data_IF_039493827921
#
_entry.id   IF_039493827921
#
_cell.length_a   1.000
_cell.length_b   1.000
_cell.length_c   1.000
_cell.angle_alpha   90.00
_cell.angle_beta   90.00
_cell.angle_gamma   90.00
#
_symmetry.space_group_name_H-M   'P 1'
#
loop_
_entity.id
_entity.type
_entity.pdbx_description
1 polymer ?
#
# COMPACT_ATOMS: atom_id res chain seq x y z
N UNK A 1 -48.85 -24.45 6.89
CA UNK A 1 -48.07 -24.19 5.60
C UNK A 1 -47.29 -22.87 5.76
N UNK A 2 -45.81 -23.59 4.96
CA UNK A 2 -44.82 -23.33 5.65
C UNK A 2 -43.94 -21.65 6.21
N UNK A 3 -43.92 -21.24 7.63
CA UNK A 3 -42.64 -19.90 7.85
C UNK A 3 -41.32 -20.94 7.63
N UNK A 4 -40.70 -19.56 6.79
CA UNK A 4 -39.25 -19.38 6.40
C UNK A 4 -38.76 -18.46 7.11
N UNK A 5 -38.24 -18.72 8.32
CA UNK A 5 -36.95 -18.11 9.03
C UNK A 5 -35.80 -18.44 8.69
N UNK A 6 -35.08 -17.48 8.34
CA UNK A 6 -33.27 -18.35 7.84
C UNK A 6 -32.61 -17.72 8.90
N UNK A 7 -32.03 -18.35 9.86
CA UNK A 7 -31.20 -18.19 10.72
C UNK A 7 -29.33 -18.02 10.11
N UNK A 8 -29.08 -17.38 11.39
CA UNK A 8 -27.54 -17.34 10.40
C UNK A 8 -26.63 -18.26 11.19
N UNK A 9 -25.45 -18.36 10.64
CA UNK A 9 -23.89 -19.21 10.77
C UNK A 9 -24.10 -20.60 10.41
N UNK A 10 -22.66 -21.10 10.45
CA UNK A 10 -21.96 -21.78 10.26
C UNK A 10 -21.59 -22.65 9.00
N UNK A 11 -20.13 -22.49 8.47
CA UNK A 11 -19.21 -23.53 8.11
C UNK A 11 -19.47 -24.75 8.85
N UNK A 12 -19.21 -26.03 8.11
CA UNK A 12 -17.70 -26.04 7.20
C UNK A 12 -17.17 -26.99 5.90
N UNK A 13 -16.12 -27.15 5.67
CA UNK A 13 -15.07 -28.20 5.27
C UNK A 13 -15.48 -29.00 4.16
N UNK A 14 -15.05 -29.74 3.26
CA UNK A 14 -13.85 -30.36 2.70
C UNK A 14 -14.79 -30.46 1.17
N UNK A 15 -13.35 -30.09 0.33
CA UNK A 15 -12.75 -31.20 -0.62
C UNK A 15 -11.32 -30.98 -1.02
N UNK A 16 -11.16 -31.47 -0.02
CA UNK A 16 -9.21 -31.43 -0.42
C UNK A 16 -8.86 -32.72 -1.13
N UNK A 17 -8.10 -32.79 -2.16
CA UNK A 17 -7.04 -33.76 -2.18
C UNK A 17 -7.13 -34.84 -3.38
N UNK A 18 -7.11 -34.82 -4.78
CA UNK A 18 -6.25 -36.10 -4.87
C UNK A 18 -5.70 -36.29 -6.50
N UNK A 19 -5.10 -35.26 -7.34
CA UNK A 19 -3.48 -35.40 -7.15
C UNK A 19 -3.32 -36.73 -8.12
N UNK A 20 -3.31 -37.16 -9.22
CA UNK A 20 -1.99 -37.66 -10.16
C UNK A 20 -1.69 -37.28 -11.39
N UNK A 21 -0.49 -36.95 -11.63
CA UNK A 21 0.77 -36.85 -11.37
C UNK A 21 1.83 -36.52 -12.49
N UNK A 22 2.97 -35.96 -11.89
CA UNK A 22 4.12 -35.83 -12.69
C UNK A 22 4.51 -35.60 -14.28
N UNK A 23 4.85 -34.37 -14.34
CA UNK A 23 5.43 -34.43 -16.05
C UNK A 23 5.65 -32.72 -16.49
N UNK A 24 6.89 -32.82 -15.78
CA UNK A 24 7.91 -31.43 -16.40
C UNK A 24 8.03 -30.21 -16.25
N UNK A 25 8.42 -29.47 -15.72
CA UNK A 25 9.59 -28.34 -15.92
C UNK A 25 9.46 -27.50 -17.39
N UNK A 26 8.30 -26.47 -17.69
CA UNK A 26 8.85 -25.61 -18.55
C UNK A 26 8.94 -24.26 -17.76
N UNK A 27 9.28 -23.54 -18.30
CA UNK A 27 9.60 -22.17 -17.53
C UNK A 27 8.22 -21.09 -18.00
N UNK A 28 7.63 -20.89 -16.52
CA UNK A 28 7.87 -19.04 -16.41
C UNK A 28 8.11 -18.95 -15.18
N UNK A 29 9.66 -19.40 -14.76
CA UNK A 29 10.12 -17.40 -14.12
C UNK A 29 8.48 -16.68 -14.24
N UNK A 30 8.31 -16.40 -13.79
CA UNK A 30 7.17 -15.43 -13.56
C UNK A 30 8.33 -14.43 -12.55
N UNK A 31 9.50 -13.84 -13.29
CA UNK A 31 10.13 -12.60 -12.57
C UNK A 31 8.71 -11.65 -12.83
N UNK A 32 7.73 -12.08 -12.43
CA UNK A 32 7.35 -10.78 -11.28
C UNK A 32 7.84 -9.55 -10.72
N UNK A 33 8.36 -9.24 -11.24
CA UNK A 33 9.19 -7.97 -10.47
C UNK A 33 8.36 -7.70 -9.43
N UNK A 34 8.73 -7.81 -8.26
CA UNK A 34 8.67 -7.34 -6.85
C UNK A 34 8.32 -5.96 -6.65
N UNK A 35 8.86 -5.05 -7.61
CA UNK A 35 9.03 -3.47 -8.09
C UNK A 35 7.54 -3.22 -8.01
N UNK A 36 6.94 -2.72 -6.67
CA UNK A 36 5.95 -1.69 -7.15
C UNK A 36 5.76 -0.58 -8.10
N UNK A 37 4.81 -0.77 -8.80
CA UNK A 37 4.64 0.28 -9.97
C UNK A 37 5.72 1.63 -9.78
N UNK A 38 6.20 2.23 -10.72
CA UNK A 38 6.62 3.54 -10.88
C UNK A 38 6.13 4.62 -9.97
N UNK A 39 5.03 4.44 -10.19
CA UNK A 39 3.84 5.63 -9.72
C UNK A 39 4.01 5.63 -8.33
N UNK A 40 4.07 4.58 -7.66
CA UNK A 40 4.17 4.03 -5.93
C UNK A 40 5.17 4.74 -5.67
N UNK A 41 6.60 4.33 -6.32
CA UNK A 41 7.57 4.64 -5.57
C UNK A 41 7.72 6.28 -5.44
N UNK A 42 7.28 7.06 -6.72
CA UNK A 42 6.79 8.22 -6.97
C UNK A 42 6.18 9.20 -5.81
N UNK A 43 4.65 8.43 -4.96
CA UNK A 43 4.40 8.83 -4.03
C UNK A 43 5.08 9.11 -3.28
N UNK A 44 5.47 7.61 -2.74
CA UNK A 44 6.44 8.01 -1.58
C UNK A 44 7.71 8.65 -1.07
N UNK A 45 8.39 9.36 -2.57
CA UNK A 45 9.07 10.25 -2.86
C UNK A 45 8.07 11.30 -2.64
N UNK A 46 7.65 11.61 -2.81
CA UNK A 46 6.23 13.08 -2.77
C UNK A 46 5.56 12.95 -1.05
N UNK A 47 6.12 12.17 -0.94
CA UNK A 47 5.10 12.08 0.83
C UNK A 47 6.18 12.46 1.46
N UNK A 48 7.12 11.57 1.07
CA UNK A 48 8.97 11.93 2.29
C UNK A 48 9.25 13.33 2.13
N UNK A 49 9.10 14.00 0.36
CA UNK A 49 9.38 15.38 0.48
C UNK A 49 8.19 16.32 1.41
N UNK A 50 7.06 15.96 1.33
CA UNK A 50 5.74 16.76 1.73
C UNK A 50 6.44 16.75 3.83
N UNK A 51 6.51 15.62 4.04
CA UNK A 51 6.85 15.74 5.46
C UNK A 51 8.25 16.24 5.89
N UNK A 52 8.90 16.17 5.12
CA UNK A 52 10.29 16.67 5.45
C UNK A 52 9.91 18.31 5.34
N UNK A 53 9.32 18.93 3.91
CA UNK A 53 8.91 20.44 4.17
C UNK A 53 8.23 20.63 5.59
N UNK A 54 7.15 20.07 5.85
CA UNK A 54 6.36 20.30 6.76
C UNK A 54 7.47 19.79 8.15
N UNK A 55 8.13 19.29 8.18
CA UNK A 55 8.93 19.26 9.03
C UNK A 55 9.91 20.17 9.86
N UNK A 56 10.23 20.65 8.47
CA UNK A 56 11.29 22.12 8.50
C UNK A 56 10.29 23.38 8.62
N UNK A 57 9.17 23.57 8.87
CA UNK A 57 8.43 24.64 9.37
C UNK A 57 8.04 24.38 10.33
N UNK A 58 7.59 23.33 10.84
CA UNK A 58 7.59 23.22 12.21
C UNK A 58 9.21 23.50 13.15
N UNK A 59 9.96 22.77 12.42
CA UNK A 59 11.45 23.49 13.40
C UNK A 59 11.71 24.72 12.86
N UNK A 60 11.46 25.42 12.12
CA UNK A 60 11.63 27.53 12.13
C UNK A 60 10.07 27.59 12.68
N UNK A 61 9.42 26.40 13.19
CA UNK A 61 8.09 27.73 14.38
C UNK A 61 8.81 27.75 15.64
N UNK A 62 9.66 26.82 16.15
CA UNK A 62 10.34 26.72 17.52
C UNK A 62 9.77 24.87 17.42
N UNK A 63 9.03 24.36 17.10
CA UNK A 63 7.97 23.14 17.23
C UNK A 63 8.60 21.78 16.85
N UNK A 64 10.25 22.02 17.48
CA UNK A 64 11.24 20.67 16.44
C UNK A 64 10.85 19.47 17.71
N UNK A 65 9.87 19.38 18.23
CA UNK A 65 9.38 17.73 18.70
C UNK A 65 8.33 17.21 17.95
N UNK A 66 7.58 18.75 17.55
CA UNK A 66 6.59 18.49 16.46
C UNK A 66 7.24 17.72 15.39
N UNK A 67 8.16 18.62 14.78
CA UNK A 67 9.00 18.04 13.34
C UNK A 67 10.08 16.54 13.46
N UNK A 68 10.74 16.36 14.84
CA UNK A 68 10.98 14.69 14.99
C UNK A 68 9.89 13.99 14.92
N UNK A 69 8.67 14.06 15.86
CA UNK A 69 7.48 13.19 15.34
C UNK A 69 7.25 12.92 13.93
N UNK A 70 7.11 14.08 13.01
CA UNK A 70 6.93 13.74 11.87
C UNK A 70 7.62 12.79 11.31
N UNK A 71 9.06 13.45 11.70
CA UNK A 71 10.10 12.37 10.72
C UNK A 71 10.59 10.52 11.19
N UNK A 72 10.36 10.92 12.56
CA UNK A 72 10.39 9.39 13.25
C UNK A 72 9.27 8.14 13.01
N UNK A 73 7.73 8.93 12.34
CA UNK A 73 6.70 8.33 11.94
C UNK A 73 6.88 7.86 11.01
N UNK A 74 7.16 8.59 10.08
CA UNK A 74 7.34 8.39 8.41
C UNK A 74 7.97 7.39 7.98
N UNK A 75 8.86 6.57 8.57
CA UNK A 75 8.86 4.89 7.91
C UNK A 75 8.43 4.03 8.07
N UNK A 76 7.48 4.16 9.60
CA UNK A 76 6.59 3.31 9.72
C UNK A 76 5.50 3.13 8.66
N UNK A 77 5.21 4.18 8.79
CA UNK A 77 3.91 4.76 7.67
C UNK A 77 4.25 4.21 6.18
N UNK A 78 5.54 4.94 5.32
CA UNK A 78 5.83 3.86 4.26
C UNK A 78 5.88 2.47 4.45
N UNK A 79 6.48 2.20 5.30
CA UNK A 79 6.94 0.61 5.42
C UNK A 79 4.68 -0.31 5.34
N UNK A 80 4.05 0.62 5.82
CA UNK A 80 2.82 -0.54 5.84
C UNK A 80 2.10 0.24 5.12
N UNK A 81 2.30 1.12 3.84
CA UNK A 81 2.00 1.89 2.47
C UNK A 81 2.14 0.49 1.90
N UNK A 82 3.91 0.29 1.59
CA UNK A 82 4.36 -0.58 0.51
C UNK A 82 3.86 -2.19 1.09
N UNK A 83 3.59 -2.50 1.89
CA UNK A 83 2.78 -3.84 2.38
C UNK A 83 1.87 -3.83 2.21
N UNK A 84 1.21 -2.65 2.01
CA UNK A 84 -0.39 -2.92 1.07
C UNK A 84 -0.48 -2.99 0.18
N UNK A 85 0.48 -2.00 -0.79
CA UNK A 85 0.46 -1.83 -2.27
C UNK A 85 1.06 -3.77 -3.14
N UNK A 86 1.88 -4.20 -2.04
CA UNK A 86 2.83 -5.56 -2.36
C UNK A 86 1.14 -6.64 -2.47
N UNK A 87 0.50 -6.46 -1.52
CA UNK A 87 -0.62 -7.28 -1.97
C UNK A 87 -1.26 -7.28 -2.39
N UNK A 88 -1.58 -5.65 -3.26
CA UNK A 88 -2.49 -5.79 -4.49
C UNK A 88 -2.43 -6.45 -5.71
N UNK A 89 -3.31 -6.81 -6.19
CA UNK A 89 -3.46 -7.86 -7.48
C UNK A 89 -3.50 -7.24 -8.59
N UNK A 90 -4.46 -5.83 -8.62
CA UNK A 90 -4.74 -4.92 -9.69
C UNK A 90 -3.32 -3.82 -9.61
N UNK A 91 -2.61 -4.04 -10.31
CA UNK A 91 -1.26 -3.40 -10.68
C UNK A 91 -1.71 -1.72 -11.42
N UNK A 92 -2.43 -2.15 -12.32
CA UNK A 92 -2.98 -0.95 -13.00
C UNK A 92 -3.76 0.50 -12.25
N UNK A 93 -4.62 0.07 -11.84
CA UNK A 93 -5.49 0.43 -10.87
C UNK A 93 -4.58 0.93 -10.04
N UNK A 94 -3.56 0.48 -9.20
CA UNK A 94 -2.93 0.96 -7.78
C UNK A 94 -1.99 1.76 -8.60
N UNK A 95 -1.62 1.86 -10.09
CA UNK A 95 -0.24 2.60 -10.26
C UNK A 95 -1.16 3.70 -10.76
N UNK A 96 -2.66 4.17 -10.94
CA UNK A 96 -3.48 5.19 -11.28
C UNK A 96 -3.60 5.66 -9.68
N UNK A 97 -3.57 4.91 -8.75
CA UNK A 97 -3.90 5.61 -7.60
C UNK A 97 -2.95 5.59 -6.82
N UNK A 98 -1.70 5.65 -7.24
CA UNK A 98 -0.61 5.84 -6.60
C UNK A 98 -0.07 7.50 -7.43
N UNK A 99 -0.65 7.38 -8.16
CA UNK A 99 0.02 8.74 -9.43
C UNK A 99 -0.85 9.74 -8.61
N UNK A 100 -2.46 9.30 -8.43
CA UNK A 100 -3.58 10.51 -7.93
C UNK A 100 -2.85 10.78 -6.83
N UNK A 101 -1.98 9.42 -5.74
CA UNK A 101 -1.64 10.25 -4.16
C UNK A 101 -0.25 11.53 -4.36
N UNK A 102 0.36 11.20 -4.97
CA UNK A 102 1.13 11.46 -5.68
C UNK A 102 1.35 12.97 -6.16
N UNK A 103 -0.07 13.41 -7.03
CA UNK A 103 -0.24 14.51 -7.28
C UNK A 103 -0.88 15.49 -6.37
N UNK A 104 -1.62 14.95 -5.41
CA UNK A 104 -2.14 15.39 -4.52
C UNK A 104 -1.30 15.87 -3.21
N UNK A 105 0.01 14.93 -2.65
CA UNK A 105 1.42 15.97 -2.79
C UNK A 105 2.24 17.18 -2.99
N UNK A 106 2.20 17.11 -4.04
CA UNK A 106 2.67 17.65 -5.37
C UNK A 106 2.26 18.88 -4.92
N UNK A 107 0.33 19.44 -4.97
CA UNK A 107 -0.60 20.53 -4.65
C UNK A 107 -1.04 20.95 -3.56
N UNK A 108 -0.47 19.92 -2.49
CA UNK A 108 -0.73 20.64 -1.32
C UNK A 108 0.49 21.86 -0.83
N UNK A 109 -0.19 23.09 -0.30
CA UNK A 109 0.24 23.91 -0.07
C UNK A 109 1.51 23.91 1.15
N UNK A 110 0.86 23.08 1.92
CA UNK A 110 1.64 22.81 3.43
C UNK A 110 3.16 21.72 2.57
N UNK A 111 3.16 21.33 1.57
CA UNK A 111 4.17 20.16 1.17
C UNK A 111 5.27 21.30 0.14
N UNK A 112 4.52 22.24 -0.09
CA UNK A 112 5.66 23.59 -0.86
C UNK A 112 6.40 23.99 0.35
N UNK A 113 8.08 24.41 -0.64
CA UNK A 113 8.43 24.86 0.41
C UNK A 113 8.42 26.39 0.15
#
# INVERSE_FOLDING_TARGET
MMSYWIPRACLPVMLALAVAGCGKEEGHSVAASDALPKACQEAEAAQRACTENMAAKLDKSGQAAAAQTLRDGLPGELESIRTRWAGVSDKDGLAQSCATVRDSFRDMPQCKD
#
